data_IF_854673964395
#
_entry.id   IF_854673964395
#
_cell.length_a   1.000
_cell.length_b   1.000
_cell.length_c   1.000
_cell.angle_alpha   90.00
_cell.angle_beta   90.00
_cell.angle_gamma   90.00
#
_symmetry.space_group_name_H-M   'P 1'
#
loop_
_entity.id
_entity.type
_entity.pdbx_description
1 polymer ?
#
# COMPACT_ATOMS: atom_id res chain seq x y z
N UNK A 1 16.05 -33.91 -6.12
CA UNK A 1 16.71 -35.11 -5.10
C UNK A 1 16.44 -36.16 -6.17
N UNK A 2 18.01 -36.57 -5.97
CA UNK A 2 18.33 -38.43 -7.08
C UNK A 2 17.71 -38.71 -6.64
N UNK A 3 16.50 -39.80 -6.84
CA UNK A 3 15.88 -41.30 -6.65
C UNK A 3 16.62 -42.35 -6.45
N UNK A 4 18.04 -42.04 -5.46
CA UNK A 4 18.26 -43.33 -4.86
C UNK A 4 19.29 -43.12 -4.11
N UNK A 5 18.92 -41.75 -2.96
CA UNK A 5 19.79 -41.62 -1.59
C UNK A 5 19.26 -42.35 -0.60
N UNK A 6 19.98 -43.03 0.48
CA UNK A 6 19.43 -43.25 1.49
C UNK A 6 18.20 -42.48 2.15
N UNK A 7 17.58 -43.43 2.54
CA UNK A 7 16.27 -42.71 3.36
C UNK A 7 15.32 -42.01 2.31
N UNK A 8 15.19 -42.12 1.30
CA UNK A 8 14.74 -41.03 0.50
C UNK A 8 13.36 -42.08 -0.18
N UNK A 9 12.24 -41.19 0.50
CA UNK A 9 10.99 -41.57 -0.11
C UNK A 9 9.76 -40.88 -1.18
N UNK A 10 9.43 -41.60 -2.08
CA UNK A 10 8.37 -40.87 -2.83
C UNK A 10 7.54 -39.42 -1.99
N UNK A 11 7.19 -40.12 -0.74
CA UNK A 11 5.75 -39.58 0.19
C UNK A 11 7.09 -38.48 0.80
N UNK A 12 8.37 -38.53 1.03
CA UNK A 12 9.29 -37.45 1.76
C UNK A 12 9.43 -35.85 0.63
N UNK A 13 9.51 -36.57 -0.87
CA UNK A 13 9.72 -35.77 -1.94
C UNK A 13 8.33 -35.13 -2.48
N UNK A 14 7.17 -35.52 -2.35
CA UNK A 14 5.94 -35.40 -2.57
C UNK A 14 6.13 -33.90 -1.17
N UNK A 15 5.91 -34.51 0.18
CA UNK A 15 5.64 -33.25 1.25
C UNK A 15 6.83 -32.47 1.27
N UNK A 16 7.73 -32.28 0.84
CA UNK A 16 8.89 -31.22 0.59
C UNK A 16 8.25 -30.36 -0.55
N UNK A 17 8.00 -31.01 -1.81
CA UNK A 17 7.59 -30.15 -2.77
C UNK A 17 6.39 -29.95 -2.64
N UNK A 18 5.44 -29.75 -1.62
CA UNK A 18 3.97 -29.55 -1.50
C UNK A 18 4.10 -28.23 -0.40
N UNK A 19 5.34 -28.39 0.25
CA UNK A 19 5.86 -27.39 1.25
C UNK A 19 7.01 -26.35 0.80
N UNK A 20 7.28 -26.34 -0.51
CA UNK A 20 8.26 -25.19 -1.20
C UNK A 20 7.19 -24.80 -1.97
N UNK A 21 6.04 -24.98 -2.76
CA UNK A 21 5.29 -24.67 -3.20
C UNK A 21 4.33 -23.77 -2.31
N UNK A 22 3.52 -24.27 -1.42
CA UNK A 22 3.11 -22.82 -0.36
C UNK A 22 3.66 -22.31 0.10
N UNK A 23 5.07 -22.25 0.23
CA UNK A 23 6.18 -21.38 0.92
C UNK A 23 6.00 -20.27 -0.91
N UNK A 24 6.43 -20.81 -1.70
CA UNK A 24 6.28 -19.67 -2.60
C UNK A 24 5.08 -19.32 -3.02
N UNK A 25 4.41 -19.97 -3.20
CA UNK A 25 2.86 -18.93 -3.10
C UNK A 25 2.41 -18.01 -2.36
N UNK A 26 3.34 -18.36 -1.26
CA UNK A 26 2.85 -16.99 -0.37
C UNK A 26 3.72 -15.97 -0.07
N UNK A 27 5.07 -15.81 -0.35
CA UNK A 27 5.75 -15.08 -0.75
C UNK A 27 5.32 -14.28 -1.82
N UNK A 28 5.19 -14.86 -3.30
CA UNK A 28 4.56 -14.37 -4.21
C UNK A 28 3.20 -13.32 -3.62
N UNK A 29 2.17 -13.78 -2.71
CA UNK A 29 1.27 -13.06 -2.65
C UNK A 29 2.20 -11.22 -1.64
N UNK A 30 2.57 -11.56 -0.57
CA UNK A 30 3.50 -10.32 -0.22
C UNK A 30 4.19 -9.70 -0.89
N UNK A 31 4.88 -10.67 -2.03
CA UNK A 31 5.56 -9.36 -3.25
C UNK A 31 4.36 -8.65 -4.04
N UNK A 32 2.99 -9.11 -4.25
CA UNK A 32 2.54 -8.27 -4.98
C UNK A 32 1.35 -7.11 -3.97
N UNK A 33 1.25 -7.83 -2.23
CA UNK A 33 1.23 -6.79 -1.80
C UNK A 33 1.65 -5.44 -2.32
N UNK A 34 3.02 -5.48 -2.13
CA UNK A 34 3.88 -4.11 -1.94
C UNK A 34 4.01 -3.36 -3.30
N UNK A 35 3.92 -3.96 -4.19
CA UNK A 35 3.49 -3.94 -5.34
C UNK A 35 2.36 -3.14 -6.09
N UNK A 36 1.20 -3.03 -5.11
CA UNK A 36 -0.29 -2.61 -5.50
C UNK A 36 -0.11 -1.90 -6.95
N UNK A 37 -0.87 -2.03 -8.25
CA UNK A 37 -1.31 -0.52 -8.86
C UNK A 37 -2.08 0.61 -8.13
N UNK A 38 -2.77 0.33 -7.42
CA UNK A 38 -3.86 1.23 -6.80
C UNK A 38 -2.39 1.79 -5.67
N UNK A 39 -1.70 2.01 -5.58
CA UNK A 39 -0.42 2.05 -4.64
C UNK A 39 0.02 3.24 -5.18
N UNK A 40 1.08 2.73 -6.48
CA UNK A 40 1.39 4.02 -7.47
C UNK A 40 0.20 4.70 -8.32
N UNK A 41 -0.98 4.57 -8.63
CA UNK A 41 -1.92 5.25 -8.80
C UNK A 41 -2.31 6.52 -7.59
N UNK A 42 -2.33 5.82 -6.40
CA UNK A 42 -2.63 6.86 -5.15
C UNK A 42 -1.34 7.86 -5.35
N UNK A 43 -0.07 7.53 -5.47
CA UNK A 43 0.88 8.23 -5.33
C UNK A 43 0.20 9.11 -6.52
N UNK A 44 0.70 9.08 -7.53
CA UNK A 44 0.44 9.69 -8.85
C UNK A 44 -1.52 10.70 -8.46
N UNK A 45 -1.97 10.67 -8.29
CA UNK A 45 -3.01 11.08 -8.38
C UNK A 45 -3.36 12.31 -7.09
N UNK A 46 -2.30 11.95 -5.48
CA UNK A 46 -1.18 12.55 -4.90
C UNK A 46 -0.65 13.80 -5.83
N UNK A 47 0.05 13.40 -6.08
CA UNK A 47 1.20 14.94 -6.73
C UNK A 47 0.72 15.74 -7.86
N UNK A 48 -0.83 14.98 -8.60
CA UNK A 48 -1.79 15.80 -9.79
C UNK A 48 -2.89 16.90 -8.41
N UNK A 49 -2.84 16.21 -7.54
CA UNK A 49 -3.84 17.27 -6.56
C UNK A 49 -2.49 18.16 -5.63
N UNK A 50 -1.39 18.08 -5.24
CA UNK A 50 -0.54 19.19 -5.21
C UNK A 50 -0.29 19.74 -5.99
N UNK A 51 -0.18 19.71 -7.29
CA UNK A 51 0.28 20.50 -8.53
C UNK A 51 -0.88 21.37 -8.56
N UNK A 52 -2.16 21.15 -8.53
CA UNK A 52 -3.69 21.76 -8.70
C UNK A 52 -3.70 23.07 -7.58
N UNK A 53 -3.58 22.50 -6.43
CA UNK A 53 -3.26 22.99 -5.77
C UNK A 53 -2.34 24.49 -5.76
N UNK A 54 -1.12 24.14 -5.90
CA UNK A 54 0.02 24.89 -6.19
C UNK A 54 -0.38 26.20 -7.20
N UNK A 55 -1.14 25.61 -8.36
CA UNK A 55 -1.02 26.43 -9.81
C UNK A 55 -2.58 26.63 -9.12
N UNK A 56 -3.80 26.90 -8.52
CA UNK A 56 -4.40 28.04 -7.99
C UNK A 56 -4.04 28.01 -6.89
N UNK A 57 -3.49 28.22 -5.95
CA UNK A 57 -2.61 29.65 -5.06
C UNK A 57 -1.69 30.05 -5.88
N UNK A 58 -0.96 29.52 -6.94
CA UNK A 58 -0.10 30.65 -7.30
C UNK A 58 -0.95 31.53 -8.11
N UNK A 59 -2.01 31.14 -9.14
CA UNK A 59 -2.58 32.33 -9.61
C UNK A 59 -3.54 32.86 -9.18
N UNK A 60 -4.19 33.02 -7.57
CA UNK A 60 -4.88 33.59 -6.94
C UNK A 60 -3.80 34.97 -6.47
N UNK A 61 -2.61 34.31 -5.93
CA UNK A 61 -1.39 35.50 -5.94
C UNK A 61 -1.33 36.24 -7.01
N UNK A 62 -0.95 35.60 -7.56
CA UNK A 62 -0.44 36.84 -9.28
C UNK A 62 -1.74 38.03 -9.92
N UNK A 63 -2.83 37.33 -9.49
CA UNK A 63 -4.00 37.82 -9.86
C UNK A 63 -4.42 39.37 -9.09
N UNK A 64 -3.76 39.39 -7.88
CA UNK A 64 -3.94 40.68 -7.24
C UNK A 64 -3.33 41.75 -8.04
N UNK A 65 -2.26 41.71 -8.73
CA UNK A 65 -2.15 42.73 -9.58
C UNK A 65 -2.78 43.25 -10.72
N UNK A 66 -3.91 42.90 -11.20
CA UNK A 66 -4.82 42.32 -12.05
C UNK A 66 -5.20 43.88 -11.86
N UNK A 67 -5.45 44.66 -13.12
CA UNK A 67 -5.25 46.10 -13.46
C UNK A 67 -7.07 46.34 -13.24
N UNK A 68 -8.18 45.38 -12.99
CA UNK A 68 -9.33 45.87 -12.84
C UNK A 68 -9.15 45.18 -11.52
N UNK A 69 -9.79 46.83 -10.57
CA UNK A 69 -9.78 46.38 -9.66
C UNK A 69 -10.47 45.32 -8.73
N UNK A 70 -11.69 45.38 -9.24
CA UNK A 70 -12.62 43.92 -8.83
C UNK A 70 -12.25 42.95 -8.38
N UNK A 71 -11.57 42.70 -10.01
CA UNK A 71 -10.41 41.11 -10.06
C UNK A 71 -9.67 41.15 -9.08
N UNK A 72 -8.78 42.33 -8.54
CA UNK A 72 -7.42 42.27 -7.49
C UNK A 72 -8.63 42.17 -6.47
N UNK A 73 -9.14 42.63 -6.00
CA UNK A 73 -9.65 42.82 -4.55
C UNK A 73 -10.71 41.50 -4.51
N UNK A 74 -11.26 40.83 -5.36
CA UNK A 74 -11.01 39.58 -5.15
C UNK A 74 -10.17 38.59 -5.35
N UNK A 75 -9.17 38.66 -6.05
CA UNK A 75 -8.22 37.48 -5.35
C UNK A 75 -6.77 37.79 -4.65
N UNK A 76 -7.23 39.26 -3.35
CA UNK A 76 -6.92 38.84 -2.58
C UNK A 76 -7.78 38.11 -1.40
N UNK A 77 -8.75 38.29 -1.43
CA UNK A 77 -9.76 37.40 -0.49
C UNK A 77 -9.48 35.97 -0.90
N UNK A 78 -9.54 35.48 -2.46
CA UNK A 78 -9.32 34.27 -2.37
C UNK A 78 -7.84 33.54 -2.05
N UNK A 79 -6.87 34.43 -2.16
CA UNK A 79 -5.56 34.23 -2.03
C UNK A 79 -5.50 34.15 0.25
N UNK A 80 -6.29 34.94 0.73
CA UNK A 80 -6.57 34.96 2.08
C UNK A 80 -6.92 33.83 2.65
N UNK A 81 -8.08 33.11 1.68
CA UNK A 81 -7.83 31.92 2.42
C UNK A 81 -6.99 30.49 2.23
N UNK A 82 -6.45 30.67 1.19
CA UNK A 82 -5.06 29.73 0.88
C UNK A 82 -3.98 30.18 1.63
N UNK A 83 -3.62 31.57 2.40
CA UNK A 83 -2.74 31.44 3.42
C UNK A 83 -3.61 31.24 4.69
N UNK A 84 -4.70 30.92 4.92
CA UNK A 84 -5.74 30.78 6.24
C UNK A 84 -5.14 29.27 6.45
N UNK A 85 -5.47 28.29 5.71
CA UNK A 85 -5.16 27.13 5.81
C UNK A 85 -3.34 26.97 5.50
N UNK A 86 -2.72 27.34 4.56
CA UNK A 86 -1.19 27.33 5.06
C UNK A 86 -0.86 26.51 4.03
N UNK A 87 1.00 26.05 3.97
CA UNK A 87 1.17 25.27 3.19
C UNK A 87 1.29 23.48 3.79
N UNK A 88 0.23 22.96 2.41
CA UNK A 88 -0.67 21.34 3.45
C UNK A 88 0.08 20.57 2.56
N UNK A 89 0.81 21.03 1.75
CA UNK A 89 1.81 19.72 0.64
C UNK A 89 2.64 19.19 2.04
N UNK A 90 3.34 19.44 2.91
CA UNK A 90 4.32 18.65 3.87
C UNK A 90 4.03 18.06 4.98
N UNK A 91 2.13 17.62 5.03
CA UNK A 91 1.16 16.97 5.71
C UNK A 91 1.14 15.44 5.72
N UNK A 92 0.68 15.03 6.63
CA UNK A 92 0.85 13.59 6.33
C UNK A 92 -1.06 13.84 5.80
N UNK A 93 -0.98 12.68 4.72
CA UNK A 93 -2.16 12.47 3.73
C UNK A 93 -3.45 12.81 3.85
N UNK A 94 -4.06 12.57 5.23
CA UNK A 94 -5.42 12.37 5.84
C UNK A 94 -5.66 13.57 6.52
N UNK A 95 -4.57 14.70 7.14
CA UNK A 95 -4.68 16.02 7.66
C UNK A 95 -4.57 16.89 6.27
N UNK A 96 -3.91 16.53 4.89
CA UNK A 96 -3.60 17.25 4.08
C UNK A 96 -4.92 17.34 3.22
N UNK A 97 -5.70 16.05 2.82
CA UNK A 97 -7.12 15.54 2.64
C UNK A 97 -7.83 16.70 3.52
N UNK A 98 -7.89 16.03 4.89
CA UNK A 98 -8.86 17.21 5.31
C UNK A 98 -9.18 18.65 5.34
N UNK A 99 -7.88 19.15 5.00
CA UNK A 99 -7.44 20.59 4.56
C UNK A 99 -8.21 20.85 3.57
N UNK A 100 -7.63 20.52 2.58
CA UNK A 100 -7.83 20.70 0.73
C UNK A 100 -9.64 20.82 0.94
N UNK A 101 -10.37 19.49 1.66
CA UNK A 101 -11.42 19.81 1.68
C UNK A 101 -12.66 20.90 2.12
N UNK A 102 -11.73 21.39 3.33
CA UNK A 102 -12.61 22.87 4.17
C UNK A 102 -12.17 23.80 3.18
N UNK A 103 -10.57 24.17 2.60
CA UNK A 103 -10.26 25.06 1.78
C UNK A 103 -11.10 24.88 0.98
N UNK A 104 -11.57 23.47 -0.74
CA UNK A 104 -12.69 23.79 -1.39
C UNK A 104 -14.22 24.48 -0.99
N UNK A 105 -14.16 24.10 0.46
CA UNK A 105 -15.65 24.52 0.99
C UNK A 105 -15.53 25.93 0.84
N UNK A 106 -14.85 26.83 1.60
CA UNK A 106 -14.08 28.12 1.66
C UNK A 106 -14.05 29.06 -0.04
N UNK A 107 -12.91 28.42 -0.71
CA UNK A 107 -13.19 28.79 -1.85
C UNK A 107 -14.68 28.76 -2.92
N UNK A 108 -15.35 27.81 -2.44
CA UNK A 108 -17.07 27.62 -2.99
C UNK A 108 -17.87 28.91 -2.49
N UNK A 109 -17.73 29.00 -1.51
CA UNK A 109 -18.59 29.54 -0.70
C UNK A 109 -18.38 31.23 -1.24
N UNK A 110 -17.26 31.39 -1.73
CA UNK A 110 -17.02 32.95 -2.61
C UNK A 110 -18.03 33.00 -3.86
N UNK A 111 -18.30 34.55 -3.91
CA UNK A 111 -19.14 35.24 -4.97
C UNK A 111 -18.69 34.27 -6.79
N UNK A 112 -19.54 33.65 -6.92
CA UNK A 112 -19.17 32.44 -8.32
C UNK A 112 -19.43 33.42 -9.20
N UNK A 113 -19.86 34.63 -9.44
CA UNK A 113 -19.42 35.55 -10.95
C UNK A 113 -17.93 35.88 -10.97
N UNK A 114 -18.21 36.75 -9.52
CA UNK A 114 -16.06 37.03 -9.49
C UNK A 114 -15.46 35.56 -9.73
N UNK A 115 -15.71 34.64 -9.47
CA UNK A 115 -14.42 33.59 -9.59
C UNK A 115 -14.70 33.40 -10.67
N UNK A 116 -15.67 33.21 -11.91
CA UNK A 116 -15.79 33.21 -13.40
C UNK A 116 -14.96 34.49 -13.95
N UNK A 117 -15.46 35.79 -13.58
CA UNK A 117 -14.67 37.06 -13.43
C UNK A 117 -12.81 37.19 -13.60
N UNK A 118 -13.01 36.52 -12.78
CA UNK A 118 -11.46 36.93 -12.25
C UNK A 118 -10.46 35.74 -12.62
N UNK A 119 -11.40 34.20 -13.63
CA UNK A 119 -10.72 33.37 -14.53
C UNK A 119 -10.62 32.12 -13.41
N UNK A 120 -10.65 32.37 -11.88
CA UNK A 120 -10.52 31.05 -11.12
C UNK A 120 -11.60 29.88 -11.47
N UNK A 121 -12.39 29.92 -11.69
CA UNK A 121 -13.10 28.69 -12.03
C UNK A 121 -12.66 27.49 -12.82
N UNK A 122 -11.70 27.06 -13.36
CA UNK A 122 -11.32 26.07 -14.02
C UNK A 122 -10.39 25.78 -13.28
N UNK A 123 -9.21 26.20 -12.05
CA UNK A 123 -8.82 26.21 -11.23
C UNK A 123 -9.54 25.87 -10.12
N UNK A 124 -10.56 26.22 -9.73
CA UNK A 124 -11.66 25.20 -8.71
C UNK A 124 -12.27 24.33 -9.00
N UNK A 125 -12.27 24.24 -10.43
CA UNK A 125 -12.86 22.59 -10.91
C UNK A 125 -12.08 22.00 -11.30
N UNK A 126 -10.50 22.06 -11.28
CA UNK A 126 -9.23 20.79 -11.58
C UNK A 126 -8.96 20.57 -10.09
N UNK A 127 -8.78 21.11 -9.02
CA UNK A 127 -8.30 20.84 -7.22
C UNK A 127 -9.46 19.98 -7.08
N UNK A 128 -10.57 20.71 -7.34
CA UNK A 128 -11.68 19.35 -6.83
C UNK A 128 -12.03 18.19 -7.31
N UNK A 129 -11.85 18.02 -8.70
CA UNK A 129 -11.78 16.74 -9.43
C UNK A 129 -10.43 16.18 -8.83
N UNK A 130 -9.22 16.90 -8.43
CA UNK A 130 -7.71 16.22 -8.29
C UNK A 130 -7.98 15.41 -6.95
N UNK A 131 -8.94 15.77 -6.10
CA UNK A 131 -8.81 15.93 -4.82
C UNK A 131 -9.99 14.72 -4.75
N UNK A 132 -11.14 14.55 -5.10
CA UNK A 132 -12.07 13.82 -5.40
C UNK A 132 -11.61 12.00 -6.07
N UNK A 133 -10.74 12.30 -6.86
CA UNK A 133 -9.75 11.48 -7.74
C UNK A 133 -8.96 10.72 -6.39
N UNK A 134 -8.51 11.87 -6.15
CA UNK A 134 -7.49 10.90 -4.38
C UNK A 134 -8.11 10.23 -3.88
N UNK A 135 -9.15 10.43 -2.96
CA UNK A 135 -10.10 10.33 -2.48
C UNK A 135 -10.90 8.89 -2.93
N UNK A 136 -11.06 8.79 -4.04
CA UNK A 136 -11.81 7.17 -4.78
C UNK A 136 -10.43 6.32 -4.44
N UNK A 137 -9.01 6.66 -5.18
CA UNK A 137 -7.84 6.08 -4.99
C UNK A 137 -8.09 5.28 -4.02
N UNK A 138 -7.55 6.40 -2.80
CA UNK A 138 -7.58 6.17 -1.27
C UNK A 138 -8.41 5.36 -0.50
N UNK A 139 -9.59 4.99 -0.84
CA UNK A 139 -10.67 4.44 -0.61
C UNK A 139 -10.24 2.95 -1.03
N UNK A 140 -9.92 2.82 -2.56
CA UNK A 140 -9.88 1.59 -3.53
C UNK A 140 -8.59 0.82 -2.88
N UNK A 141 -7.36 2.03 -2.50
CA UNK A 141 -6.40 1.00 -1.85
C UNK A 141 -6.30 0.29 -0.61
N UNK A 142 -7.12 1.30 0.09
CA UNK A 142 -7.63 0.79 1.26
C UNK A 142 -8.60 -0.25 1.68
N UNK A 143 -9.66 -0.66 0.47
CA UNK A 143 -10.22 -1.61 0.45
C UNK A 143 -9.41 -2.91 -0.02
N UNK A 144 -8.44 -2.68 -1.12
CA UNK A 144 -7.72 -3.35 -1.94
C UNK A 144 -6.85 -4.57 -0.62
N UNK A 145 -6.43 -3.47 0.04
CA UNK A 145 -5.32 -3.68 1.46
C UNK A 145 -5.80 -4.55 2.21
N UNK A 146 -6.94 -4.13 2.67
CA UNK A 146 -7.75 -4.37 3.83
C UNK A 146 -8.65 -6.00 3.59
N UNK A 147 -9.29 -5.65 2.93
CA UNK A 147 -10.22 -7.11 2.71
C UNK A 147 -9.67 -8.20 2.01
N UNK A 148 -8.74 -7.97 0.51
CA UNK A 148 -8.68 -8.68 -0.64
C UNK A 148 -7.02 -9.54 -0.23
N UNK A 149 -6.07 -8.27 0.14
CA UNK A 149 -4.48 -8.87 0.46
C UNK A 149 -4.34 -9.43 1.79
N UNK A 150 -5.11 -8.63 2.89
CA UNK A 150 -4.93 -9.66 4.18
C UNK A 150 -5.38 -11.09 4.30
N UNK A 151 -6.81 -10.71 3.30
CA UNK A 151 -7.32 -12.20 3.19
C UNK A 151 -6.80 -13.48 3.01
N UNK A 152 -5.95 -13.39 1.49
CA UNK A 152 -5.60 -14.08 0.34
C UNK A 152 -3.59 -14.52 1.63
N UNK A 153 -3.56 -13.55 1.90
CA UNK A 153 -1.99 -13.58 2.75
C UNK A 153 -2.38 -14.42 3.79
N UNK A 154 -3.50 -14.16 4.74
CA UNK A 154 -3.80 -15.43 6.21
C UNK A 154 -3.85 -16.84 5.10
N UNK A 155 -4.67 -16.88 4.34
CA UNK A 155 -4.82 -18.09 3.88
C UNK A 155 -3.90 -18.92 3.27
N UNK A 156 -2.47 -18.39 2.65
CA UNK A 156 -1.53 -18.59 2.28
C UNK A 156 -0.67 -19.22 2.73
N UNK A 157 -0.39 -18.21 4.55
CA UNK A 157 0.17 -18.76 5.12
C UNK A 157 -0.36 -19.81 5.92
N UNK A 158 -1.46 -19.88 6.22
CA UNK A 158 -2.06 -20.95 6.63
C UNK A 158 -1.77 -22.18 5.95
N UNK A 159 -2.08 -22.49 4.68
CA UNK A 159 -1.11 -23.27 3.85
C UNK A 159 -0.02 -23.93 3.97
N UNK A 160 0.81 -22.63 4.05
CA UNK A 160 2.48 -23.32 4.39
C UNK A 160 2.37 -24.24 5.57
N UNK A 161 1.90 -23.17 6.47
CA UNK A 161 1.80 -23.69 8.01
C UNK A 161 1.51 -25.38 7.81
N UNK A 162 0.29 -25.50 7.08
CA UNK A 162 -0.48 -27.25 7.41
C UNK A 162 0.57 -27.72 6.59
N UNK A 163 1.05 -27.37 5.43
CA UNK A 163 2.40 -28.43 4.55
C UNK A 163 3.60 -28.47 5.55
N UNK A 164 3.93 -27.44 6.13
CA UNK A 164 5.11 -27.74 7.16
C UNK A 164 4.83 -28.69 7.82
N UNK A 165 3.55 -28.94 8.66
CA UNK A 165 2.86 -29.82 9.30
C UNK A 165 3.19 -31.06 9.10
N UNK A 166 2.80 -31.41 7.46
CA UNK A 166 2.95 -32.85 7.02
C UNK A 166 4.13 -33.19 7.09
N UNK A 167 5.00 -32.16 5.97
CA UNK A 167 6.12 -32.34 6.24
C UNK A 167 7.04 -32.96 7.28
N UNK A 168 6.90 -32.45 8.54
CA UNK A 168 7.73 -32.83 9.70
C UNK A 168 7.07 -33.87 9.90
N UNK A 169 6.03 -34.19 10.10
CA UNK A 169 4.97 -35.43 10.48
C UNK A 169 5.59 -36.71 9.62
N UNK A 170 5.30 -36.71 8.20
CA UNK A 170 6.27 -37.56 7.26
C UNK A 170 7.70 -37.57 7.75
N UNK A 171 9.21 -36.86 7.98
CA UNK A 171 9.95 -37.39 8.51
C UNK A 171 10.30 -38.07 9.87
N UNK A 172 8.78 -37.49 10.85
CA UNK A 172 8.88 -38.16 12.26
C UNK A 172 8.75 -39.84 12.14
N UNK A 173 7.54 -39.72 11.14
CA UNK A 173 7.68 -41.04 10.62
C UNK A 173 8.26 -42.04 9.99
N UNK A 174 9.11 -41.55 9.04
CA UNK A 174 10.52 -42.41 8.20
C UNK A 174 11.36 -42.43 9.44
N UNK A 175 11.56 -41.29 10.10
CA UNK A 175 12.36 -41.81 11.52
C UNK A 175 12.16 -42.78 12.13
N UNK A 176 11.10 -43.08 12.41
CA UNK A 176 10.49 -44.39 13.52
C UNK A 176 10.67 -45.80 13.25
N UNK A 177 10.65 -45.86 11.34
CA UNK A 177 10.80 -46.60 10.64
C UNK A 177 11.46 -47.20 10.32
N UNK A 178 12.38 -46.70 9.79
CA UNK A 178 13.91 -46.89 9.13
C UNK A 178 15.20 -46.43 10.24
N UNK A 179 14.55 -46.01 11.42
CA UNK A 179 16.17 -45.41 11.84
C UNK A 179 16.76 -44.12 11.26
N UNK A 180 16.82 -43.20 12.71
CA UNK A 180 17.30 -42.22 12.08
C UNK A 180 18.63 -41.45 11.25
N UNK A 181 19.45 -42.70 10.94
CA UNK A 181 20.64 -42.73 10.34
C UNK A 181 20.71 -42.04 9.16
N UNK A 182 19.78 -42.58 8.61
CA UNK A 182 19.80 -42.25 7.07
C UNK A 182 19.38 -40.84 6.91
N UNK A 183 18.89 -39.97 7.56
CA UNK A 183 17.29 -39.27 7.60
C UNK A 183 18.45 -37.67 8.45
N UNK A 184 19.79 -37.55 9.21
CA UNK A 184 20.20 -37.16 9.87
C UNK A 184 20.45 -35.75 8.92
N UNK A 185 21.13 -35.69 8.00
CA UNK A 185 21.23 -34.39 7.50
C UNK A 185 20.47 -33.85 6.43
N UNK A 186 19.30 -34.68 6.23
CA UNK A 186 17.94 -33.65 5.64
C UNK A 186 17.34 -33.24 6.73
N UNK A 187 17.23 -33.78 8.02
CA UNK A 187 16.64 -33.41 9.44
C UNK A 187 17.28 -31.74 9.62
N UNK A 188 18.90 -32.13 9.73
CA UNK A 188 19.73 -30.96 9.74
C UNK A 188 19.73 -29.89 8.94
N UNK A 189 19.48 -29.71 6.88
CA UNK A 189 18.72 -28.73 6.35
C UNK A 189 17.67 -28.47 6.60
N UNK A 190 16.44 -29.13 6.74
CA UNK A 190 15.40 -28.94 7.17
C UNK A 190 15.43 -27.79 8.51
N UNK A 191 16.09 -28.51 9.34
CA UNK A 191 16.22 -27.55 11.10
C UNK A 191 16.97 -26.30 10.27
N UNK A 192 17.60 -26.57 9.21
CA UNK A 192 18.51 -24.67 9.02
C UNK A 192 16.96 -24.08 8.23
N UNK A 193 16.50 -24.22 7.55
CA UNK A 193 15.01 -24.04 6.97
C UNK A 193 13.93 -23.41 8.09
N UNK A 194 13.78 -24.75 9.09
CA UNK A 194 13.01 -23.86 9.83
C UNK A 194 13.49 -22.67 10.90
N UNK A 195 14.92 -22.53 11.33
CA UNK A 195 15.53 -21.51 11.57
C UNK A 195 15.22 -19.79 10.79
N UNK A 196 15.51 -20.20 9.85
CA UNK A 196 15.13 -18.76 8.86
C UNK A 196 13.98 -18.41 8.60
N UNK A 197 12.90 -19.86 8.73
CA UNK A 197 11.53 -19.58 9.17
C UNK A 197 11.07 -18.93 10.33
N UNK A 198 11.67 -19.33 11.17
CA UNK A 198 11.18 -18.52 12.67
C UNK A 198 11.56 -17.44 12.79
N UNK A 199 13.09 -17.17 11.85
CA UNK A 199 13.98 -16.12 12.00
C UNK A 199 12.82 -14.73 10.92
N UNK A 200 12.32 -15.46 9.80
CA UNK A 200 10.90 -14.63 9.51
C UNK A 200 9.94 -14.22 10.24
N UNK A 201 9.50 -15.38 11.18
CA UNK A 201 8.28 -15.34 11.78
C UNK A 201 8.54 -14.06 13.00
N UNK A 202 9.99 -14.18 13.58
CA UNK A 202 9.98 -13.20 14.49
C UNK A 202 10.40 -11.68 13.96
N UNK A 203 11.14 -12.14 12.93
CA UNK A 203 11.36 -10.28 12.40
C UNK A 203 9.94 -9.58 11.85
N UNK A 204 8.92 -10.33 11.87
CA UNK A 204 7.49 -9.86 11.36
C UNK A 204 7.08 -9.67 12.52
N UNK A 205 7.19 -10.48 13.85
CA UNK A 205 6.79 -10.09 15.27
C UNK A 205 6.79 -8.49 15.74
N UNK A 206 8.44 -8.33 15.41
CA UNK A 206 9.00 -7.10 15.68
C UNK A 206 8.44 -5.91 14.80
N UNK A 207 8.25 -5.96 13.94
CA UNK A 207 7.75 -5.32 13.05
C UNK A 207 6.65 -4.52 12.86
N UNK A 208 5.83 -5.46 13.73
CA UNK A 208 3.87 -5.45 13.88
C UNK A 208 3.90 -4.16 15.12
N UNK A 209 5.10 -4.15 16.17
CA UNK A 209 4.76 -3.14 17.12
C UNK A 209 5.29 -1.79 17.42
#
# INVERSE_FOLDING_TARGET
LVDTAAGYTVGLKEAANKFTAAVDEFDDVLEKAKSLPSTKEATQKDEDRDKAWNAFRRIAKATKGHPNKEIADFAVKTEEIFLQYGDMLPLAHQEETARIHNLLQDLKALDTTKMNQAGFTPFLTDLEQKATAYITISDTQSSEHGRRMVGIVKEKRAAADTAYRQLVETVNALVIVNGDTAYKEFVLDLNGRIDQNKAMLANRRTVAK
#
